data_IF_367254294639
#
_entry.id   IF_367254294639
#
_cell.length_a   1.000
_cell.length_b   1.000
_cell.length_c   1.000
_cell.angle_alpha   90.00
_cell.angle_beta   90.00
_cell.angle_gamma   90.00
#
_symmetry.space_group_name_H-M   'P 1'
#
loop_
_entity.id
_entity.type
_entity.pdbx_description
1 polymer ?
#
# COMPACT_ATOMS: atom_id res chain seq x y z
N UNK A 1 -8.50 8.22 -5.71
CA UNK A 1 -7.93 7.75 -4.80
C UNK A 1 -6.27 8.28 -4.89
N UNK A 2 -6.14 7.03 -5.71
CA UNK A 2 -4.81 6.81 -6.16
C UNK A 2 -3.86 7.92 -6.31
N UNK A 3 -4.23 8.85 -7.12
CA UNK A 3 -3.79 10.53 -7.61
C UNK A 3 -2.55 10.96 -6.33
N UNK A 4 -3.14 10.33 -4.91
CA UNK A 4 -2.61 10.89 -3.37
C UNK A 4 -1.18 9.70 -3.01
N UNK A 5 -1.07 8.67 -3.92
CA UNK A 5 -0.24 8.04 -3.90
C UNK A 5 1.21 8.15 -4.37
N UNK A 6 0.87 8.63 -5.39
CA UNK A 6 2.26 9.20 -6.51
C UNK A 6 2.62 10.57 -5.94
N UNK A 7 3.47 10.85 -5.10
CA UNK A 7 3.80 11.88 -4.54
C UNK A 7 5.19 11.87 -5.29
N UNK A 8 5.78 12.66 -6.16
CA UNK A 8 7.24 13.35 -6.75
C UNK A 8 8.12 12.71 -6.24
N UNK A 9 8.18 11.79 -4.80
CA UNK A 9 9.07 11.20 -4.66
C UNK A 9 9.29 9.51 -5.23
N UNK A 10 7.52 9.24 -4.78
CA UNK A 10 7.72 8.18 -5.18
C UNK A 10 7.18 7.89 -7.11
N UNK A 11 7.12 8.82 -7.54
CA UNK A 11 7.43 8.83 -8.97
C UNK A 11 8.56 8.70 -9.40
N UNK A 12 9.73 9.30 -8.91
CA UNK A 12 11.08 9.24 -9.11
C UNK A 12 11.46 7.28 -9.10
N UNK A 13 11.43 7.46 -7.65
CA UNK A 13 10.99 5.78 -7.59
C UNK A 13 10.77 4.92 -8.31
N UNK A 14 9.58 5.14 -8.82
CA UNK A 14 9.01 4.72 -9.92
C UNK A 14 9.65 4.62 -11.19
N UNK A 15 10.40 5.68 -11.57
CA UNK A 15 11.03 5.98 -12.76
C UNK A 15 12.03 5.29 -13.10
N UNK A 16 13.18 5.34 -11.40
CA UNK A 16 14.28 4.34 -11.24
C UNK A 16 13.72 2.65 -11.11
N UNK A 17 12.77 2.15 -10.91
CA UNK A 17 12.41 1.00 -11.20
C UNK A 17 12.52 0.62 -12.67
N UNK A 18 11.88 1.53 -13.33
CA UNK A 18 11.62 1.52 -15.11
C UNK A 18 10.45 1.75 -15.59
N UNK A 19 9.66 2.79 -14.75
CA UNK A 19 8.28 3.13 -15.15
C UNK A 19 8.65 4.52 -16.08
N UNK A 20 8.02 4.92 -17.14
CA UNK A 20 8.12 6.11 -18.11
C UNK A 20 8.14 7.62 -17.06
N UNK A 21 8.60 8.14 -16.86
CA UNK A 21 8.03 8.96 -16.88
C UNK A 21 7.17 10.01 -17.12
N UNK A 22 6.11 10.68 -15.94
CA UNK A 22 4.98 11.33 -16.77
C UNK A 22 3.97 10.39 -17.03
N UNK A 23 4.04 9.25 -17.33
CA UNK A 23 3.06 8.40 -17.26
C UNK A 23 2.07 8.47 -16.56
N UNK A 24 0.84 8.20 -16.65
CA UNK A 24 -0.62 8.13 -15.81
C UNK A 24 -0.67 6.90 -15.58
N UNK A 25 -1.41 7.03 -14.37
CA UNK A 25 -1.94 5.63 -13.28
C UNK A 25 -2.20 4.42 -14.02
N UNK A 26 -3.10 4.68 -15.07
CA UNK A 26 -3.36 3.50 -16.06
C UNK A 26 -2.28 2.43 -16.79
N UNK A 27 -1.25 3.97 -17.14
CA UNK A 27 -0.09 3.26 -18.00
C UNK A 27 1.23 2.40 -16.28
N UNK A 28 1.03 3.46 -15.14
CA UNK A 28 1.81 2.38 -14.97
C UNK A 28 1.30 1.00 -14.13
N UNK A 29 0.10 1.30 -14.13
CA UNK A 29 -1.12 -0.19 -13.88
C UNK A 29 -0.78 -1.56 -14.63
N UNK A 30 -0.08 -0.65 -16.29
CA UNK A 30 -0.31 -1.56 -17.06
C UNK A 30 1.16 -1.92 -17.22
N UNK A 31 2.12 -1.40 -16.71
CA UNK A 31 3.48 -1.50 -16.64
C UNK A 31 3.85 -3.17 -15.39
N UNK A 32 3.17 -2.41 -14.11
CA UNK A 32 3.11 -3.47 -13.01
C UNK A 32 2.61 -4.52 -13.51
N UNK A 33 1.73 -5.00 -14.41
CA UNK A 33 0.84 -6.16 -14.69
C UNK A 33 1.67 -7.01 -16.02
N UNK A 34 2.39 -6.32 -16.39
CA UNK A 34 2.96 -7.25 -17.66
C UNK A 34 4.47 -7.51 -16.56
N UNK A 35 4.71 -6.68 -15.64
CA UNK A 35 5.90 -7.34 -14.79
C UNK A 35 5.78 -8.07 -14.09
N UNK A 36 4.56 -8.72 -13.65
CA UNK A 36 3.89 -9.36 -12.35
C UNK A 36 3.93 -11.08 -13.73
N UNK A 37 3.89 -10.82 -14.93
CA UNK A 37 3.50 -11.72 -15.94
C UNK A 37 5.03 -12.32 -16.03
N UNK A 38 5.33 -11.49 -16.62
CA UNK A 38 6.85 -11.54 -17.63
C UNK A 38 8.13 -11.61 -16.78
N UNK A 39 8.65 -10.85 -15.56
CA UNK A 39 9.45 -10.99 -14.86
C UNK A 39 9.69 -12.34 -14.19
N UNK A 40 11.11 -12.92 -13.83
CA UNK A 40 11.14 -13.46 -12.84
C UNK A 40 11.33 -13.63 -11.07
N UNK A 41 11.72 -12.61 -10.88
CA UNK A 41 11.25 -11.74 -9.33
C UNK A 41 10.12 -11.21 -9.54
N UNK A 42 9.55 -11.19 -8.25
CA UNK A 42 8.59 -10.53 -8.22
C UNK A 42 8.29 -9.10 -7.76
N UNK A 43 8.12 -8.10 -8.54
CA UNK A 43 7.97 -6.73 -8.62
C UNK A 43 7.63 -5.84 -6.98
N UNK A 44 8.52 -5.95 -6.32
CA UNK A 44 8.73 -5.11 -5.24
C UNK A 44 7.93 -3.93 -4.70
N UNK A 45 8.55 -3.07 -6.05
CA UNK A 45 7.84 -1.78 -5.79
C UNK A 45 6.00 -1.70 -5.42
N UNK A 46 5.74 -3.07 -6.23
CA UNK A 46 4.10 -3.04 -6.06
C UNK A 46 3.42 -2.10 -4.76
N UNK A 47 4.20 -2.27 -3.59
CA UNK A 47 3.89 -2.01 -2.07
C UNK A 47 3.24 0.14 -2.60
N UNK A 48 3.98 0.50 -3.28
CA UNK A 48 3.81 1.93 -3.76
C UNK A 48 2.14 2.07 -4.27
N UNK A 49 1.72 0.92 -4.84
CA UNK A 49 0.51 0.69 -5.78
C UNK A 49 -0.61 0.31 -4.93
N UNK A 50 0.16 -0.04 -3.54
CA UNK A 50 -0.76 -0.36 -2.18
C UNK A 50 -1.22 0.80 -0.96
N UNK A 51 -0.46 1.65 -1.35
CA UNK A 51 0.36 2.92 -0.94
C UNK A 51 0.33 2.79 0.50
N UNK A 52 2.00 1.68 0.63
CA UNK A 52 2.30 1.66 1.70
C UNK A 52 3.30 2.60 1.76
N UNK A 53 4.19 2.90 2.89
CA UNK A 53 5.00 4.46 2.73
C UNK A 53 6.10 3.77 2.42
N UNK A 54 7.18 4.43 1.17
CA UNK A 54 7.76 4.61 0.45
C UNK A 54 8.71 4.16 0.90
N UNK A 55 9.81 5.00 1.95
CA UNK A 55 10.68 4.47 2.97
C UNK A 55 10.24 2.71 3.14
N UNK A 56 9.51 2.02 3.45
CA UNK A 56 9.05 0.83 3.73
C UNK A 56 9.11 -0.15 2.55
N UNK A 57 8.49 0.61 1.61
CA UNK A 57 9.05 -0.18 0.23
C UNK A 57 10.73 -0.39 -0.25
N UNK A 58 11.11 0.93 0.19
CA UNK A 58 12.69 0.94 -0.46
C UNK A 58 13.46 -0.06 0.69
N UNK A 59 13.47 -0.08 2.10
CA UNK A 59 13.81 -0.58 3.01
C UNK A 59 13.57 -1.98 3.06
N UNK A 60 12.69 -2.57 2.48
CA UNK A 60 12.23 -4.24 2.01
C UNK A 60 12.66 -4.73 0.37
N UNK A 61 12.81 -3.86 -0.10
CA UNK A 61 13.98 -3.99 -1.63
C UNK A 61 15.34 -4.30 -0.94
N UNK A 62 16.20 -2.92 -0.81
CA UNK A 62 17.08 -2.93 -0.11
C UNK A 62 17.62 -4.12 0.54
N UNK A 63 17.06 -4.45 2.07
CA UNK A 63 17.01 -5.37 2.95
C UNK A 63 16.83 -6.76 2.26
N UNK A 64 16.13 -7.00 1.32
CA UNK A 64 15.59 -8.25 1.11
C UNK A 64 14.41 -9.27 2.04
N UNK A 65 13.88 -8.36 2.19
CA UNK A 65 12.47 -8.66 3.52
C UNK A 65 13.53 -8.61 5.07
N UNK A 66 14.51 -8.51 5.37
CA UNK A 66 15.42 -8.82 6.70
C UNK A 66 15.39 -7.45 7.12
N UNK A 67 15.55 -7.69 8.54
CA UNK A 67 15.83 -6.89 9.72
C UNK A 67 14.72 -5.57 9.96
N UNK A 68 13.68 -5.56 9.29
CA UNK A 68 12.37 -4.93 9.47
C UNK A 68 12.40 -4.79 11.00
N UNK A 69 12.29 -3.17 11.51
CA UNK A 69 11.75 -2.81 12.77
C UNK A 69 10.40 -3.48 13.38
N UNK A 70 9.63 -3.98 12.85
CA UNK A 70 8.39 -4.42 13.02
C UNK A 70 7.62 -4.62 11.80
N UNK A 71 6.22 -6.23 12.05
CA UNK A 71 5.96 -7.07 10.94
C UNK A 71 4.27 -6.74 11.33
N UNK A 72 3.63 -6.34 10.13
CA UNK A 72 2.22 -6.20 10.31
C UNK A 72 1.68 -6.24 9.07
N UNK A 73 0.75 -4.66 8.78
CA UNK A 73 0.07 -5.67 7.19
C UNK A 73 1.54 -5.11 6.44
N UNK A 74 2.09 -4.44 6.62
CA UNK A 74 3.84 -4.53 5.70
C UNK A 74 4.86 -4.53 6.64
N UNK A 75 5.86 -4.81 6.06
CA UNK A 75 6.90 -4.74 7.18
C UNK A 75 7.76 -3.76 6.98
N UNK A 76 8.09 -3.01 8.33
CA UNK A 76 8.27 -1.20 8.80
C UNK A 76 9.78 -1.56 8.26
N UNK A 77 10.55 -0.47 7.72
CA UNK A 77 12.02 0.00 8.16
C UNK A 77 12.02 1.54 8.21
N UNK A 78 11.03 2.26 7.97
CA UNK A 78 10.72 3.66 8.47
C UNK A 78 10.49 3.54 10.00
N UNK A 79 9.31 4.68 10.58
CA UNK A 79 8.88 5.01 11.38
C UNK A 79 8.22 3.78 12.55
N UNK A 80 8.83 3.41 13.37
CA UNK A 80 8.09 2.07 14.10
C UNK A 80 6.22 2.57 14.82
N UNK A 81 6.57 3.74 15.14
CA UNK A 81 5.18 3.94 15.98
C UNK A 81 4.53 4.45 15.18
N UNK A 82 4.74 5.23 14.06
CA UNK A 82 3.13 5.34 13.11
C UNK A 82 3.40 4.50 12.19
N UNK A 83 4.03 2.95 12.01
CA UNK A 83 3.07 2.10 11.15
C UNK A 83 2.64 1.68 12.42
N UNK A 84 2.96 1.21 13.59
CA UNK A 84 1.84 0.65 14.48
C UNK A 84 0.51 0.99 14.82
N UNK A 85 0.79 2.44 14.66
CA UNK A 85 -0.47 3.38 15.43
C UNK A 85 -1.27 2.92 13.62
N UNK A 86 -0.58 3.22 12.44
CA UNK A 86 -1.50 2.87 10.68
C UNK A 86 -2.37 1.60 11.23
N UNK A 87 -1.65 0.58 11.69
CA UNK A 87 -1.80 -1.13 11.82
C UNK A 87 -3.23 -1.12 12.42
N UNK A 88 -3.34 -0.26 13.55
CA UNK A 88 -4.35 -0.48 14.55
C UNK A 88 -5.47 -0.31 14.08
N UNK A 89 -4.86 1.65 13.14
CA UNK A 89 -6.69 2.11 12.58
C UNK A 89 -7.16 0.94 11.36
N UNK A 90 -6.15 0.45 10.63
CA UNK A 90 -6.66 -0.48 10.00
C UNK A 90 -7.05 -1.63 10.53
N UNK A 91 -7.07 -2.04 11.90
CA UNK A 91 -7.44 -3.20 12.46
C UNK A 91 -9.02 -2.76 13.02
N UNK A 92 -9.10 -1.30 13.51
CA UNK A 92 -10.18 -1.10 14.11
C UNK A 92 -11.35 -0.70 12.88
N UNK A 93 -10.65 -0.15 11.53
CA UNK A 93 -11.72 0.21 10.11
C UNK A 93 -12.34 -1.53 10.40
N UNK A 94 -11.27 -2.36 9.95
CA UNK A 94 -11.80 -3.57 9.48
C UNK A 94 -12.34 -4.29 10.56
N UNK A 95 -12.40 -4.51 11.54
CA UNK A 95 -13.67 -5.10 12.39
C UNK A 95 -14.69 -4.09 12.36
N UNK A 96 -14.51 -2.49 12.44
CA UNK A 96 -15.80 -2.25 12.36
C UNK A 96 -16.62 -2.53 11.10
N UNK A 97 -15.82 -2.74 9.95
CA UNK A 97 -17.22 -2.91 8.59
C UNK A 97 -17.14 -4.35 8.55
N UNK A 98 -16.84 -5.48 9.14
CA UNK A 98 -17.37 -6.86 9.47
C UNK A 98 -18.22 -6.50 10.27
N UNK A 99 -17.99 -6.11 11.67
CA UNK A 99 -19.06 -6.41 12.40
C UNK A 99 -20.18 -5.67 11.85
N UNK A 100 -20.53 -4.36 10.79
CA UNK A 100 -21.72 -4.29 10.47
C UNK A 100 -22.11 -4.91 9.57
N UNK A 101 -21.28 -5.71 8.57
CA UNK A 101 -21.30 -7.02 7.12
C UNK A 101 -22.16 -7.87 8.03
N UNK A 102 -21.61 -8.53 8.99
CA UNK A 102 -22.25 -9.58 9.84
C UNK A 102 -23.41 -9.54 10.47
N UNK A 103 -23.63 -8.40 10.47
CA UNK A 103 -24.95 -7.33 11.06
C UNK A 103 -26.48 -7.18 9.66
N UNK A 104 -26.15 -7.79 8.75
CA UNK A 104 -26.21 -7.61 7.48
C UNK A 104 -26.90 -6.45 6.66
N UNK A 105 -25.62 -5.55 6.83
CA UNK A 105 -25.25 -4.40 6.33
C UNK A 105 -25.01 -4.92 4.71
N UNK A 106 -25.43 -4.23 4.19
CA UNK A 106 -24.52 -4.36 2.09
C UNK A 106 -23.57 -3.33 2.49
N UNK A 107 -22.48 -4.13 1.06
CA UNK A 107 -20.97 -3.83 1.19
C UNK A 107 -22.09 -2.15 0.89
N UNK A 108 -22.65 -1.61 -0.03
CA UNK A 108 -22.80 -0.55 -0.77
C UNK A 108 -23.25 0.88 0.24
N UNK A 109 -23.85 0.08 1.71
CA UNK A 109 -24.08 0.95 2.87
C UNK A 109 -22.90 1.32 3.16
N UNK A 110 -21.97 0.81 3.38
CA UNK A 110 -20.29 0.27 3.86
C UNK A 110 -19.25 1.69 3.45
N UNK A 111 -19.68 1.51 1.97
CA UNK A 111 -18.99 2.22 1.44
C UNK A 111 -19.05 4.19 1.51
N UNK A 112 -20.26 4.13 2.13
CA UNK A 112 -20.63 5.58 2.28
C UNK A 112 -20.43 5.92 3.90
N UNK A 113 -20.04 4.77 4.62
CA UNK A 113 -20.43 5.26 6.01
C UNK A 113 -18.49 5.34 6.77
N UNK A 114 -18.65 6.67 7.69
CA UNK A 114 -17.31 7.35 8.06
C UNK A 114 -17.16 6.33 9.13
N UNK A 115 -16.43 5.62 9.51
CA UNK A 115 -16.01 4.71 10.71
C UNK A 115 -15.69 6.22 11.73
N UNK A 116 -16.87 6.71 12.86
CA UNK A 116 -16.60 6.93 14.21
C UNK A 116 -15.79 6.22 15.12
N UNK A 117 -14.35 6.61 15.13
CA UNK A 117 -13.09 6.06 16.38
C UNK A 117 -13.95 6.68 17.91
N UNK A 118 -14.42 6.33 18.56
CA UNK A 118 -14.69 6.51 20.05
C UNK A 118 -13.05 6.55 20.94
#
# INVERSE_FOLDING_TARGET
>A
MLRRLFTAEAERFLEGCGYAAGSDVAEKIAALKSRLVECGEFPHEIGVFLGYPLEDVRGFIEKRGEGCKACGAWKVYGDRESALALFECYKRCTEYFYNKFEAGCEMAQLLNAVPTFG
#
